data_IF_760416841316
#
_entry.id   IF_760416841316
#
_cell.length_a   1.000
_cell.length_b   1.000
_cell.length_c   1.000
_cell.angle_alpha   90.00
_cell.angle_beta   90.00
_cell.angle_gamma   90.00
#
_symmetry.space_group_name_H-M   'P 1'
#
loop_
_entity.id
_entity.type
_entity.pdbx_description
1 polymer ?
#
# COMPACT_ATOMS: atom_id res chain seq x y z
N UNK A 1 -16.04 22.22 -12.68
CA UNK A 1 -14.75 22.59 -12.35
C UNK A 1 -13.85 21.57 -12.23
N UNK A 2 -12.72 21.44 -12.76
CA UNK A 2 -12.20 19.70 -12.47
C UNK A 2 -10.87 20.25 -12.03
N UNK A 3 -10.79 18.92 -11.52
CA UNK A 3 -9.01 18.92 -10.80
C UNK A 3 -8.74 17.46 -11.31
N UNK A 4 -7.11 17.03 -11.70
CA UNK A 4 -5.98 16.81 -11.41
C UNK A 4 -5.44 16.10 -10.71
N UNK A 5 -5.06 15.48 -9.72
CA UNK A 5 -3.82 14.87 -9.17
C UNK A 5 -3.24 13.66 -9.44
N UNK A 6 -1.97 13.56 -9.24
CA UNK A 6 -0.93 12.56 -9.50
C UNK A 6 0.04 12.36 -8.81
N UNK A 7 0.96 11.46 -8.29
CA UNK A 7 1.77 11.18 -7.74
C UNK A 7 2.68 9.54 -7.91
N UNK A 8 3.40 10.20 -8.37
CA UNK A 8 4.97 8.94 -8.58
C UNK A 8 5.97 8.94 -7.76
N UNK A 9 6.19 7.91 -7.07
CA UNK A 9 7.67 7.56 -6.67
C UNK A 9 8.33 6.24 -7.11
N UNK A 10 9.54 6.22 -7.32
CA UNK A 10 10.53 5.42 -7.77
C UNK A 10 11.77 5.28 -6.60
N UNK A 11 11.78 3.95 -6.45
CA UNK A 11 13.22 4.16 -5.19
C UNK A 11 13.80 2.73 -5.81
N UNK A 12 14.96 2.49 -5.62
CA UNK A 12 15.85 1.45 -5.63
C UNK A 12 16.31 1.58 -4.03
N UNK A 13 16.54 0.52 -3.19
CA UNK A 13 16.94 -0.02 -2.04
C UNK A 13 17.88 -1.24 -2.19
N UNK A 14 18.96 -0.93 -1.56
CA UNK A 14 20.06 -2.21 -1.35
C UNK A 14 21.05 -1.97 -0.02
N UNK A 15 20.68 -3.44 0.34
CA UNK A 15 21.55 -3.18 1.66
C UNK A 15 23.18 -3.77 1.31
N UNK A 16 23.95 -2.92 1.38
CA UNK A 16 25.51 -2.98 1.61
C UNK A 16 25.95 -4.24 2.41
N UNK A 17 27.10 -4.84 2.59
CA UNK A 17 27.64 -5.61 3.23
C UNK A 17 26.86 -6.50 4.52
N UNK A 18 26.35 -7.34 4.67
CA UNK A 18 25.37 -7.36 5.61
C UNK A 18 24.87 -8.92 5.98
N UNK A 19 25.26 -9.51 6.97
CA UNK A 19 24.92 -10.82 7.29
C UNK A 19 23.93 -11.11 8.88
N UNK A 20 23.08 -11.73 8.40
CA UNK A 20 22.00 -12.30 9.07
C UNK A 20 21.51 -13.59 9.56
N UNK A 21 21.23 -13.94 10.83
CA UNK A 21 20.29 -15.35 10.82
C UNK A 21 19.38 -14.74 10.98
N UNK A 22 18.50 -15.66 10.39
CA UNK A 22 17.20 -15.54 10.04
C UNK A 22 16.39 -16.28 11.80
N UNK A 23 15.19 -15.35 12.22
CA UNK A 23 15.16 -15.39 13.79
C UNK A 23 13.84 -16.63 13.56
N UNK A 24 13.27 -16.98 12.32
CA UNK A 24 12.22 -18.04 12.41
C UNK A 24 13.07 -19.36 12.14
N UNK A 25 14.33 -19.03 12.07
CA UNK A 25 15.27 -20.29 11.65
C UNK A 25 15.68 -21.49 13.41
N UNK A 26 15.88 -22.04 12.71
CA UNK A 26 15.95 -23.07 14.10
C UNK A 26 17.37 -23.40 15.01
N UNK A 27 18.34 -23.09 14.08
CA UNK A 27 19.42 -22.50 14.56
C UNK A 27 19.56 -20.88 14.91
N UNK A 28 20.05 -20.83 15.98
CA UNK A 28 20.29 -19.55 16.78
C UNK A 28 22.10 -19.30 16.09
N UNK A 29 22.58 -19.40 16.01
CA UNK A 29 24.27 -19.94 15.71
C UNK A 29 24.68 -18.52 15.30
N UNK A 30 26.33 -17.97 16.20
CA UNK A 30 26.44 -16.30 16.03
C UNK A 30 27.09 -16.11 14.78
N UNK A 31 26.25 -14.71 13.92
CA UNK A 31 26.63 -14.27 12.84
C UNK A 31 27.47 -13.13 12.80
N UNK A 32 28.16 -12.78 12.77
CA UNK A 32 28.95 -11.21 12.25
C UNK A 32 28.12 -10.78 11.16
N UNK A 33 27.49 -9.51 12.00
CA UNK A 33 26.86 -8.85 10.55
C UNK A 33 27.93 -8.14 9.50
N UNK A 34 29.27 -7.80 9.63
CA UNK A 34 30.11 -7.27 8.95
C UNK A 34 31.00 -8.62 8.21
N UNK A 35 31.41 -9.58 8.73
CA UNK A 35 32.29 -10.12 8.34
C UNK A 35 31.60 -11.48 7.65
N UNK A 36 30.45 -11.77 7.91
CA UNK A 36 29.56 -13.32 7.29
C UNK A 36 30.01 -14.47 7.72
N UNK A 37 29.70 -15.27 7.90
CA UNK A 37 29.51 -17.00 8.30
C UNK A 37 30.83 -17.21 8.83
N UNK A 38 30.29 -17.62 10.24
CA UNK A 38 31.00 -18.78 11.16
C UNK A 38 30.18 -20.15 11.24
N UNK A 39 29.09 -19.93 10.17
CA UNK A 39 28.58 -21.26 10.28
C UNK A 39 27.46 -20.96 9.20
N UNK A 40 26.42 -22.27 8.85
CA UNK A 40 25.81 -22.17 7.79
C UNK A 40 24.42 -21.36 7.77
N UNK A 41 23.97 -21.22 8.94
CA UNK A 41 22.86 -20.46 9.41
C UNK A 41 22.96 -19.19 9.39
N UNK A 42 24.37 -18.56 8.69
CA UNK A 42 24.91 -16.75 8.42
C UNK A 42 23.99 -16.95 6.98
N UNK A 43 23.05 -15.86 6.87
CA UNK A 43 22.53 -15.28 5.42
C UNK A 43 23.29 -13.96 4.93
N UNK A 44 23.76 -14.11 3.96
CA UNK A 44 24.42 -12.99 3.17
C UNK A 44 22.94 -12.10 2.84
N UNK A 45 23.16 -11.03 3.35
CA UNK A 45 21.75 -10.28 2.90
C UNK A 45 22.51 -9.13 1.85
N UNK A 46 23.49 -9.23 1.33
CA UNK A 46 24.03 -8.12 0.47
C UNK A 46 23.23 -7.57 -0.44
N UNK A 47 23.15 -6.86 -1.09
CA UNK A 47 22.21 -6.61 -2.51
C UNK A 47 20.91 -7.16 -2.00
N UNK A 48 20.36 -7.32 -0.98
CA UNK A 48 18.75 -7.47 -0.66
C UNK A 48 18.18 -5.54 -0.49
N UNK A 49 16.79 -5.94 -1.30
CA UNK A 49 16.31 -4.54 -0.90
C UNK A 49 15.60 -4.26 0.54
N UNK A 50 15.58 -3.08 0.82
CA UNK A 50 14.50 -2.86 2.25
C UNK A 50 13.65 -3.48 2.61
N UNK A 51 12.66 -3.56 3.32
CA UNK A 51 11.98 -4.24 4.14
C UNK A 51 10.65 -3.02 3.43
N UNK A 52 9.41 -3.26 3.01
CA UNK A 52 8.65 -2.20 2.53
C UNK A 52 8.66 -1.18 1.97
N UNK A 53 9.60 -1.47 1.30
CA UNK A 53 10.38 -0.04 0.24
C UNK A 53 9.90 -0.68 -1.23
N UNK A 54 8.80 -0.62 -1.74
CA UNK A 54 8.46 -0.76 -3.21
C UNK A 54 9.26 -0.08 -3.67
N UNK A 55 9.85 -0.30 -5.21
CA UNK A 55 10.72 -0.14 -6.64
C UNK A 55 9.45 1.18 -6.82
N UNK A 56 8.06 1.06 -7.05
CA UNK A 56 7.43 1.88 -7.83
C UNK A 56 6.10 1.83 -7.05
N UNK A 57 5.96 3.28 -6.90
CA UNK A 57 4.55 3.97 -6.61
C UNK A 57 3.56 4.50 -7.30
N UNK A 58 2.18 4.89 -8.11
CA UNK A 58 1.44 5.54 -8.36
C UNK A 58 0.64 5.71 -7.80
N UNK A 59 -0.04 6.86 -8.13
CA UNK A 59 -1.61 7.40 -7.88
C UNK A 59 -2.25 8.04 -8.49
N UNK A 60 -3.42 8.39 -8.68
CA UNK A 60 -4.21 8.89 -9.95
C UNK A 60 -5.47 9.58 -9.43
N UNK A 61 -5.66 10.32 -9.15
CA UNK A 61 -6.93 11.46 -8.93
C UNK A 61 -7.75 12.04 -9.94
N UNK A 62 -8.95 12.05 -10.12
CA UNK A 62 -9.44 12.98 -10.80
C UNK A 62 -11.15 13.08 -10.16
N UNK A 63 -11.45 14.43 -10.61
CA UNK A 63 -12.75 14.95 -9.87
C UNK A 63 -13.51 16.11 -11.00
N UNK A 64 -15.08 15.88 -11.30
CA UNK A 64 -15.10 16.94 -12.40
C UNK A 64 -16.26 17.31 -10.91
N UNK A 65 -16.94 18.76 -10.75
CA UNK A 65 -17.86 19.64 -10.50
C UNK A 65 -18.95 19.61 -11.33
N UNK A 66 -20.02 19.14 -11.58
CA UNK A 66 -20.83 19.39 -12.41
C UNK A 66 -21.98 20.54 -11.49
N UNK A 67 -22.72 21.86 -11.89
CA UNK A 67 -23.18 22.75 -11.48
C UNK A 67 -24.68 22.02 -12.05
N UNK A 68 -25.50 21.60 -11.37
CA UNK A 68 -27.31 22.13 -11.28
C UNK A 68 -27.95 23.18 -11.35
N UNK A 69 -29.61 23.08 -11.90
CA UNK A 69 -30.25 24.08 -12.08
C UNK A 69 -30.64 23.93 -10.65
N UNK A 70 -31.05 25.30 -9.79
CA UNK A 70 -30.76 25.66 -8.80
C UNK A 70 -29.85 25.95 -7.39
N UNK A 71 -28.44 25.17 -8.00
CA UNK A 71 -27.26 26.05 -7.02
C UNK A 71 -26.60 25.07 -6.57
N UNK A 72 -27.71 23.89 -6.93
CA UNK A 72 -26.79 22.28 -6.29
C UNK A 72 -25.70 21.78 -7.23
N UNK A 73 -24.71 21.20 -6.69
CA UNK A 73 -23.25 20.41 -7.27
C UNK A 73 -23.23 19.13 -6.95
N UNK A 74 -23.03 18.56 -8.19
CA UNK A 74 -22.64 17.05 -7.85
C UNK A 74 -21.26 16.92 -8.55
N UNK A 75 -20.28 16.36 -7.50
CA UNK A 75 -18.35 16.01 -8.06
C UNK A 75 -18.53 14.45 -7.97
N UNK A 76 -18.68 13.53 -9.27
CA UNK A 76 -17.69 12.51 -8.80
C UNK A 76 -15.85 12.40 -8.76
N UNK A 77 -16.22 11.72 -7.96
CA UNK A 77 -13.94 11.60 -7.73
C UNK A 77 -13.80 9.72 -8.46
N UNK A 78 -12.74 9.75 -8.70
CA UNK A 78 -12.12 8.48 -8.72
C UNK A 78 -10.66 8.57 -8.34
N UNK A 79 -10.28 7.34 -7.92
CA UNK A 79 -8.94 7.71 -7.05
C UNK A 79 -8.49 6.04 -7.81
N UNK A 80 -7.29 6.11 -8.29
CA UNK A 80 -6.56 4.63 -8.14
C UNK A 80 -5.13 5.00 -7.71
N UNK A 81 -4.48 4.02 -7.23
CA UNK A 81 -3.59 4.06 -6.34
C UNK A 81 -2.90 2.00 -7.06
N UNK A 82 -1.47 2.20 -6.85
CA UNK A 82 -0.46 0.71 -7.80
C UNK A 82 0.30 1.43 -6.52
N UNK A 83 0.90 0.19 -5.80
CA UNK A 83 2.43 0.04 -5.31
C UNK A 83 2.79 -1.44 -5.27
N UNK A 84 3.82 -1.40 -6.18
CA UNK A 84 4.74 -2.57 -6.95
C UNK A 84 4.62 -3.56 -5.45
N UNK A 85 5.07 -4.88 -5.90
CA UNK A 85 5.65 -5.87 -4.77
C UNK A 85 6.79 -5.49 -3.99
N UNK A 86 7.31 -5.50 -2.77
CA UNK A 86 7.99 -5.56 -1.92
C UNK A 86 8.42 -6.66 -1.01
N UNK A 87 9.52 -6.46 0.07
CA UNK A 87 9.53 -7.69 0.58
C UNK A 87 9.36 -7.29 2.04
N UNK A 88 8.54 -8.21 2.45
CA UNK A 88 8.02 -7.68 4.53
C UNK A 88 9.82 -7.95 4.87
N UNK A 89 10.18 -9.06 5.01
CA UNK A 89 11.39 -9.11 5.64
C UNK A 89 13.04 -8.99 4.96
N UNK A 90 14.10 -8.44 5.01
CA UNK A 90 15.61 -8.75 4.51
C UNK A 90 15.89 -9.95 4.29
N UNK A 91 15.28 -10.96 4.47
CA UNK A 91 15.64 -12.79 4.36
C UNK A 91 14.77 -12.52 3.18
N UNK A 92 13.93 -12.41 2.43
CA UNK A 92 13.43 -12.11 1.00
C UNK A 92 13.10 -13.38 0.83
N UNK A 93 12.35 -14.41 1.57
CA UNK A 93 12.25 -15.54 1.56
C UNK A 93 10.86 -16.22 0.69
N UNK A 94 10.42 -16.28 -0.29
CA UNK A 94 9.66 -16.74 -0.77
C UNK A 94 8.42 -17.54 0.04
N UNK A 95 8.94 -18.58 -0.13
CA UNK A 95 8.42 -19.89 0.51
C UNK A 95 7.72 -19.55 2.02
N UNK A 96 8.29 -18.76 2.35
CA UNK A 96 8.05 -18.71 3.97
C UNK A 96 6.96 -17.31 3.73
N UNK A 97 6.76 -16.80 2.70
CA UNK A 97 5.89 -15.37 2.30
C UNK A 97 6.30 -14.29 2.91
N UNK A 98 7.14 -14.20 2.56
CA UNK A 98 7.78 -12.60 2.57
C UNK A 98 7.49 -12.08 1.50
N UNK A 99 7.46 -12.13 0.28
CA UNK A 99 6.58 -11.23 -0.64
C UNK A 99 5.88 -10.47 -0.59
N UNK A 100 5.59 -9.85 -0.43
CA UNK A 100 4.33 -8.59 -0.12
C UNK A 100 4.11 -8.19 -2.02
N UNK A 101 3.24 -8.97 -2.24
CA UNK A 101 2.38 -8.65 -3.80
C UNK A 101 2.08 -7.45 -4.22
N UNK A 102 2.10 -6.77 -5.51
CA UNK A 102 1.53 -5.79 -5.78
C UNK A 102 0.12 -5.80 -5.43
N UNK A 103 0.19 -4.38 -5.45
CA UNK A 103 -1.64 -4.01 -5.07
C UNK A 103 -1.80 -2.73 -6.20
N UNK A 104 -3.24 -2.70 -6.66
CA UNK A 104 -4.17 -1.77 -7.76
C UNK A 104 -5.52 -1.48 -6.48
N UNK A 105 -5.56 -0.53 -6.09
CA UNK A 105 -6.57 0.28 -5.29
C UNK A 105 -7.31 1.27 -5.91
N UNK A 106 -8.97 0.83 -6.13
CA UNK A 106 -9.70 1.32 -6.73
C UNK A 106 -10.66 2.53 -5.92
N UNK A 107 -10.94 3.73 -5.61
CA UNK A 107 -11.75 4.53 -4.91
C UNK A 107 -12.94 4.90 -6.15
N UNK A 108 -13.84 5.12 -5.16
CA UNK A 108 -14.80 6.28 -5.90
C UNK A 108 -15.62 7.03 -4.92
N UNK A 109 -16.02 8.08 -5.20
CA UNK A 109 -17.45 8.80 -4.56
C UNK A 109 -17.61 10.06 -5.50
N UNK A 110 -19.61 9.70 -5.05
CA UNK A 110 -20.18 11.22 -5.39
C UNK A 110 -20.52 12.00 -4.12
N UNK A 111 -19.83 13.47 -4.66
CA UNK A 111 -20.81 14.30 -3.62
C UNK A 111 -21.53 14.96 -4.20
N UNK A 112 -23.00 15.20 -3.59
CA UNK A 112 -24.18 16.07 -3.96
C UNK A 112 -24.33 17.22 -2.72
N UNK A 113 -23.97 18.00 -2.97
CA UNK A 113 -24.04 18.95 -2.28
C UNK A 113 -25.81 20.19 -2.64
N UNK A 114 -26.59 20.54 -1.58
CA UNK A 114 -27.55 20.77 -2.01
C UNK A 114 -27.65 21.78 -0.43
N UNK A 115 -27.42 23.30 -0.87
CA UNK A 115 -27.13 24.37 0.25
C UNK A 115 -26.30 23.92 1.16
N UNK A 116 -26.17 24.26 2.00
CA UNK A 116 -25.70 23.32 3.37
C UNK A 116 -24.86 21.94 3.40
N UNK A 117 -26.07 21.63 3.00
CA UNK A 117 -25.76 19.98 3.04
C UNK A 117 -25.02 19.54 1.75
N UNK A 118 -24.35 18.73 2.51
CA UNK A 118 -23.37 17.26 1.56
C UNK A 118 -23.88 16.02 1.70
N UNK A 119 -24.16 15.06 0.87
CA UNK A 119 -24.36 13.86 0.65
C UNK A 119 -23.21 13.36 0.13
N UNK A 120 -22.53 12.47 0.51
CA UNK A 120 -21.30 11.63 -0.17
C UNK A 120 -21.34 10.56 0.32
N UNK A 121 -22.09 9.70 -1.29
CA UNK A 121 -21.72 7.90 -1.66
C UNK A 121 -20.24 7.63 -1.88
N UNK A 122 -19.64 6.31 -1.42
CA UNK A 122 -18.06 6.26 -1.84
C UNK A 122 -18.04 4.90 -1.73
N UNK A 123 -17.32 4.65 -2.28
CA UNK A 123 -16.80 2.96 -2.48
C UNK A 123 -15.11 3.12 -2.39
N UNK A 124 -14.58 1.58 -1.44
CA UNK A 124 -12.96 1.66 -1.24
C UNK A 124 -13.22 0.54 -1.80
N UNK A 125 -11.74 0.28 -2.48
CA UNK A 125 -11.06 -1.26 -3.16
C UNK A 125 -12.35 -1.63 -4.43
N UNK A 126 -13.23 -1.08 -4.65
CA UNK A 126 -13.95 -1.45 -5.81
C UNK A 126 -13.82 -2.60 -6.26
N UNK A 127 -12.47 -2.94 -6.85
CA UNK A 127 -12.54 -3.88 -7.83
C UNK A 127 -12.01 -4.81 -6.53
N UNK A 128 -12.36 -5.24 -5.54
CA UNK A 128 -11.69 -6.28 -4.11
C UNK A 128 -11.10 -7.15 -4.50
N UNK A 129 -9.74 -6.25 -4.56
CA UNK A 129 -8.59 -7.24 -4.72
C UNK A 129 -8.21 -6.96 -3.19
N UNK A 130 -7.80 -8.97 -3.13
CA UNK A 130 -7.63 -9.29 -1.77
C UNK A 130 -5.66 -9.18 -1.62
N UNK A 131 -5.11 -7.89 -0.88
CA UNK A 131 -3.42 -8.15 -0.93
C UNK A 131 -3.18 -7.95 0.90
N UNK A 132 -2.34 -8.60 0.70
CA UNK A 132 -1.01 -8.46 2.23
C UNK A 132 -0.82 -7.14 2.61
N UNK A 133 -1.52 -6.49 3.48
CA UNK A 133 -1.08 -4.86 4.21
C UNK A 133 0.42 -4.97 4.61
N UNK A 134 0.79 -6.27 5.58
CA UNK A 134 1.69 -6.30 6.58
C UNK A 134 2.09 -8.04 6.99
N UNK A 135 3.29 -8.13 6.89
CA UNK A 135 3.46 -9.49 7.45
C UNK A 135 4.36 -9.10 8.93
N UNK A 136 4.04 -9.34 9.91
CA UNK A 136 4.72 -9.75 11.24
C UNK A 136 5.07 -10.80 11.93
N UNK A 137 6.15 -11.38 12.04
CA UNK A 137 6.51 -12.76 12.89
C UNK A 137 5.48 -14.02 12.15
N UNK A 138 4.79 -13.79 10.85
CA UNK A 138 4.46 -14.93 9.99
C UNK A 138 2.92 -14.57 10.05
N UNK A 139 2.75 -13.60 10.65
CA UNK A 139 1.18 -13.39 10.56
C UNK A 139 0.90 -12.33 9.40
N UNK A 140 -0.19 -12.93 9.22
CA UNK A 140 -0.44 -11.91 7.55
C UNK A 140 -1.60 -11.30 7.68
N UNK A 141 -1.29 -9.76 7.73
CA UNK A 141 -2.79 -8.40 8.14
C UNK A 141 -2.94 -8.00 7.06
N UNK A 142 -4.13 -8.57 6.31
CA UNK A 142 -5.07 -8.38 5.18
C UNK A 142 -5.42 -7.00 5.19
N UNK A 143 -5.23 -6.82 3.93
CA UNK A 143 -6.03 -5.17 4.02
C UNK A 143 -7.70 -5.18 4.12
N UNK A 144 -7.83 -4.04 3.17
CA UNK A 144 -9.57 -3.68 3.99
C UNK A 144 -10.04 -4.57 2.40
N UNK A 145 -11.54 -5.45 2.68
CA UNK A 145 -12.02 -5.75 1.69
C UNK A 145 -12.79 -4.89 0.47
N UNK A 146 -13.58 -4.75 -0.46
CA UNK A 146 -14.38 -3.61 -0.77
C UNK A 146 -15.72 -3.23 0.08
N UNK A 147 -15.70 -2.00 0.41
CA UNK A 147 -16.81 -0.83 1.20
C UNK A 147 -17.70 -0.56 0.76
N UNK A 148 -18.48 -0.04 1.27
CA UNK A 148 -18.94 1.12 0.35
C UNK A 148 -19.73 1.66 1.91
N UNK A 149 -20.27 3.45 1.72
CA UNK A 149 -20.66 4.05 2.69
C UNK A 149 -21.42 5.28 2.10
N UNK A 150 -22.19 5.76 3.25
CA UNK A 150 -22.56 6.75 3.12
C UNK A 150 -22.31 8.18 4.03
N UNK A 151 -21.54 9.38 3.85
CA UNK A 151 -21.84 10.59 4.78
C UNK A 151 -22.64 12.06 4.23
N UNK A 152 -23.14 12.03 5.60
CA UNK A 152 -23.78 13.37 5.72
C UNK A 152 -23.05 14.47 6.56
N UNK A 153 -22.76 15.08 5.61
CA UNK A 153 -22.03 16.60 6.41
C UNK A 153 -23.25 18.03 6.76
N UNK A 154 -23.46 18.65 7.22
CA UNK A 154 -24.20 20.20 7.50
C UNK A 154 -23.40 20.91 8.13
N UNK A 155 -23.36 21.95 7.51
CA UNK A 155 -22.68 22.94 7.90
C UNK A 155 -23.58 23.71 8.41
N UNK A 156 -23.56 24.81 9.58
CA UNK A 156 -24.74 25.41 10.43
C UNK A 156 -24.25 27.02 10.40
#
# INVERSE_FOLDING_TARGET
QEALDAGFGWLKSELGTFYAVDPRAISLAPCDPATGPATASCIDLTGHEQTYAPEFTFNLGMQYAFSLAGGDTVTPRINYGHISEQWATLFQNEARGDLVEERNIVNAQIAWRHGSLVTTLYGTNLTDQHYMGALNSGLRFMGPPRQYGLRLMKAF
#
